data_IF_847651743641
#
_entry.id   IF_847651743641
#
_cell.length_a   1.000
_cell.length_b   1.000
_cell.length_c   1.000
_cell.angle_alpha   90.00
_cell.angle_beta   90.00
_cell.angle_gamma   90.00
#
_symmetry.space_group_name_H-M   'P 1'
#
loop_
_entity.id
_entity.type
_entity.pdbx_description
1 polymer ?
#
# COMPACT_ATOMS: atom_id res chain seq x y z
N UNK A 1 -8.42 -19.72 -12.97
CA UNK A 1 -6.67 -20.22 -13.29
C UNK A 1 -6.40 -18.66 -12.40
N UNK A 2 -5.60 -18.74 -11.40
CA UNK A 2 -5.34 -17.61 -10.47
C UNK A 2 -3.53 -17.68 -11.53
N UNK A 3 -2.97 -16.19 -11.21
CA UNK A 3 -2.15 -15.59 -11.41
C UNK A 3 -1.36 -15.07 -10.85
N UNK A 4 0.61 -15.21 -9.78
CA UNK A 4 0.36 -14.10 -9.43
C UNK A 4 1.15 -13.26 -10.23
N UNK A 5 1.49 -12.18 -9.84
CA UNK A 5 1.46 -10.55 -10.44
C UNK A 5 2.06 -10.03 -9.03
N UNK A 6 2.96 -8.93 -9.59
CA UNK A 6 4.26 -8.30 -8.95
C UNK A 6 5.49 -9.01 -8.10
N UNK A 7 6.35 -8.74 -8.99
CA UNK A 7 7.63 -9.34 -8.83
C UNK A 7 8.42 -8.48 -8.17
N UNK A 8 8.10 -7.06 -7.70
CA UNK A 8 8.67 -5.77 -7.83
C UNK A 8 10.02 -6.24 -5.83
N UNK A 9 9.17 -7.21 -5.28
CA UNK A 9 9.99 -7.77 -4.28
C UNK A 9 10.96 -9.17 -4.19
N UNK A 10 10.81 -9.65 -5.16
CA UNK A 10 11.59 -11.11 -5.49
C UNK A 10 13.19 -11.20 -5.59
N UNK A 11 13.24 -12.04 -4.30
CA UNK A 11 14.70 -12.10 -4.37
C UNK A 11 15.23 -13.54 -4.75
N UNK A 12 16.35 -13.30 -5.90
CA UNK A 12 17.11 -15.05 -6.28
C UNK A 12 17.96 -15.49 -5.18
N UNK A 13 17.27 -16.35 -4.61
CA UNK A 13 17.83 -17.74 -3.68
C UNK A 13 19.28 -17.96 -4.20
N UNK A 14 20.44 -17.71 -4.58
CA UNK A 14 21.68 -18.87 -5.04
C UNK A 14 22.23 -19.46 -3.91
N UNK A 15 22.02 -20.73 -4.03
CA UNK A 15 22.43 -22.12 -2.77
C UNK A 15 23.53 -21.65 -1.92
N UNK A 16 23.90 -21.54 -0.87
CA UNK A 16 24.30 -21.22 0.34
C UNK A 16 26.06 -20.87 -0.26
N UNK A 17 26.05 -19.70 0.59
CA UNK A 17 27.81 -19.45 1.17
C UNK A 17 27.46 -18.42 2.00
N UNK A 18 28.10 -18.80 3.80
CA UNK A 18 27.27 -18.20 4.77
C UNK A 18 28.17 -16.31 4.60
N UNK A 19 27.65 -15.19 4.09
CA UNK A 19 28.42 -14.39 4.37
C UNK A 19 27.43 -12.87 3.68
N UNK A 20 26.61 -12.32 4.41
CA UNK A 20 26.26 -11.38 4.15
C UNK A 20 24.59 -11.37 4.05
N UNK A 21 24.24 -11.33 4.68
CA UNK A 21 22.50 -11.04 5.03
C UNK A 21 22.48 -9.54 4.62
N UNK A 22 22.31 -9.45 3.69
CA UNK A 22 21.82 -7.85 3.15
C UNK A 22 20.00 -7.75 3.50
N UNK A 23 20.24 -6.57 4.89
CA UNK A 23 19.14 -6.27 5.03
C UNK A 23 18.30 -5.18 3.87
N UNK A 24 16.73 -6.16 3.48
CA UNK A 24 15.77 -5.39 2.78
C UNK A 24 14.51 -5.74 3.92
N UNK A 25 13.93 -4.24 3.42
CA UNK A 25 13.20 -4.14 3.88
C UNK A 25 12.60 -3.69 5.10
N UNK A 26 13.46 -2.63 5.84
CA UNK A 26 13.69 -1.86 7.62
C UNK A 26 13.35 -0.36 6.64
N UNK A 27 14.02 -0.31 5.77
CA UNK A 27 14.26 1.87 5.04
C UNK A 27 12.58 2.12 5.23
N UNK A 28 11.83 1.40 4.71
CA UNK A 28 10.21 1.72 4.29
C UNK A 28 9.17 1.64 4.83
N UNK A 29 9.47 1.11 6.51
CA UNK A 29 8.84 1.50 7.81
C UNK A 29 8.62 2.55 8.15
N UNK A 30 9.42 3.74 8.01
CA UNK A 30 9.32 4.65 8.51
C UNK A 30 8.27 5.59 8.12
N UNK A 31 7.98 4.89 7.09
CA UNK A 31 6.69 5.64 6.29
C UNK A 31 5.34 5.60 6.62
N UNK A 32 5.10 4.32 7.75
CA UNK A 32 3.95 3.93 7.50
C UNK A 32 2.84 4.02 8.74
N UNK A 33 3.63 5.30 9.46
CA UNK A 33 2.60 5.62 10.53
C UNK A 33 1.71 6.56 10.12
N UNK A 34 0.62 6.14 9.34
CA UNK A 34 -0.48 6.88 9.10
C UNK A 34 -2.01 6.33 8.88
N UNK A 35 -1.99 5.28 7.81
CA UNK A 35 -3.08 4.82 7.40
C UNK A 35 -3.47 3.06 7.54
N UNK A 36 -4.32 3.07 8.45
CA UNK A 36 -4.84 1.41 7.82
C UNK A 36 -5.01 0.62 6.77
N UNK A 37 -4.54 1.64 5.40
CA UNK A 37 -4.29 0.28 3.96
C UNK A 37 -2.74 -0.08 4.40
N UNK A 38 -1.84 0.39 4.99
CA UNK A 38 -0.15 0.12 5.49
C UNK A 38 -0.55 -1.13 6.52
N UNK A 39 -1.27 -0.87 7.51
CA UNK A 39 -1.58 -2.34 8.37
C UNK A 39 -2.09 -3.41 7.98
N UNK A 40 -2.95 -2.63 6.51
CA UNK A 40 -3.86 -4.06 5.42
C UNK A 40 -2.36 -5.10 5.32
N UNK A 41 -0.73 -4.25 4.19
CA UNK A 41 -0.70 -5.20 3.88
C UNK A 41 0.35 -6.01 4.71
N UNK A 42 0.34 -5.19 6.11
CA UNK A 42 1.78 -5.95 7.35
C UNK A 42 0.76 -6.55 7.85
N UNK A 43 -0.20 -7.03 7.95
CA UNK A 43 -1.23 -8.18 8.21
C UNK A 43 -0.31 -9.60 7.61
N UNK A 44 -0.28 -9.64 5.89
CA UNK A 44 0.40 -10.69 5.27
C UNK A 44 2.34 -10.71 5.60
N UNK A 45 3.01 -9.76 6.19
CA UNK A 45 4.05 -9.97 6.78
C UNK A 45 4.33 -11.39 6.99
N UNK A 46 5.93 -11.94 7.80
CA UNK A 46 5.89 -13.07 8.48
C UNK A 46 6.58 -12.75 9.61
N UNK A 47 6.57 -13.46 10.62
CA UNK A 47 7.37 -13.28 12.05
C UNK A 47 8.73 -12.45 11.71
N UNK A 48 9.67 -13.27 10.64
CA UNK A 48 10.97 -12.57 10.30
C UNK A 48 10.76 -11.85 9.67
N UNK A 49 10.05 -11.50 8.85
CA UNK A 49 9.81 -9.71 8.08
C UNK A 49 9.73 -9.20 9.16
N UNK A 50 9.07 -9.11 10.36
CA UNK A 50 8.56 -8.11 11.34
C UNK A 50 9.86 -7.99 12.03
N UNK A 51 10.60 -8.80 12.33
CA UNK A 51 12.05 -8.92 12.96
C UNK A 51 13.14 -8.45 12.33
N UNK A 52 12.74 -8.18 10.42
CA UNK A 52 14.23 -8.04 10.43
C UNK A 52 14.88 -8.74 10.08
N UNK A 53 14.92 -9.83 10.30
CA UNK A 53 15.66 -11.26 9.62
C UNK A 53 15.79 -11.98 8.39
N UNK A 54 16.71 -12.43 8.35
CA UNK A 54 17.02 -13.46 6.65
C UNK A 54 15.50 -13.82 6.31
N UNK A 55 15.25 -13.64 5.14
CA UNK A 55 13.99 -14.15 4.99
C UNK A 55 13.71 -15.35 3.47
N UNK A 56 13.46 -16.26 3.57
CA UNK A 56 13.59 -17.21 2.86
C UNK A 56 11.89 -17.49 2.23
N UNK A 57 11.63 -19.03 1.33
CA UNK A 57 10.35 -19.44 0.35
C UNK A 57 9.41 -19.74 1.70
N UNK A 58 9.87 -19.71 3.16
CA UNK A 58 8.95 -20.02 4.07
C UNK A 58 8.35 -19.00 4.77
N UNK A 59 8.95 -17.57 4.39
CA UNK A 59 7.97 -16.27 4.53
C UNK A 59 6.90 -16.12 3.24
N UNK A 60 7.04 -16.94 2.23
CA UNK A 60 5.73 -16.50 1.62
C UNK A 60 4.87 -17.60 1.81
N UNK A 61 4.98 -18.82 2.03
CA UNK A 61 4.36 -19.71 2.50
C UNK A 61 3.00 -19.12 3.46
N UNK A 62 4.10 -18.43 5.10
CA UNK A 62 3.11 -17.63 5.70
C UNK A 62 2.37 -16.86 5.43
N UNK A 63 2.26 -15.44 4.45
CA UNK A 63 1.61 -14.76 3.69
C UNK A 63 0.45 -15.56 2.79
N UNK A 64 0.61 -16.40 2.14
CA UNK A 64 -0.14 -17.29 1.55
C UNK A 64 -1.13 -18.02 2.51
N UNK A 65 -0.36 -18.57 3.58
CA UNK A 65 -1.68 -19.05 5.23
C UNK A 65 -2.19 -17.71 5.27
N UNK A 66 -1.81 -16.40 5.59
CA UNK A 66 -2.65 -15.35 6.07
C UNK A 66 -3.79 -15.28 4.87
N UNK A 67 -3.58 -15.22 3.57
CA UNK A 67 -4.32 -14.66 2.56
C UNK A 67 -5.87 -16.17 2.84
N UNK A 68 -5.04 -17.30 2.86
CA UNK A 68 -6.37 -18.33 3.23
C UNK A 68 -6.94 -18.38 4.17
N UNK A 69 -6.29 -17.48 5.06
CA UNK A 69 -7.34 -17.31 6.76
C UNK A 69 -8.14 -16.71 6.28
N UNK A 70 -7.93 -15.19 5.67
CA UNK A 70 -9.07 -14.17 5.08
C UNK A 70 -9.81 -14.50 4.40
N UNK A 71 -9.63 -14.94 3.33
CA UNK A 71 -10.78 -16.41 2.22
C UNK A 71 -11.53 -17.20 2.75
N UNK A 72 -11.28 -17.65 3.91
CA UNK A 72 -11.73 -18.90 4.36
C UNK A 72 -12.90 -17.73 5.53
N UNK A 73 -12.80 -16.78 5.95
CA UNK A 73 -13.08 -16.29 7.20
C UNK A 73 -13.85 -14.87 6.84
N UNK A 74 -13.05 -14.18 5.94
CA UNK A 74 -13.65 -12.67 5.68
C UNK A 74 -12.69 -11.53 6.11
N UNK A 75 -11.93 -12.32 7.51
CA UNK A 75 -11.05 -11.28 8.19
C UNK A 75 -9.55 -11.61 8.18
N UNK A 76 -9.19 -10.88 8.50
CA UNK A 76 -7.26 -10.75 8.74
C UNK A 76 -6.95 -11.65 9.55
N UNK A 77 -5.70 -12.29 9.75
CA UNK A 77 -5.42 -13.29 10.91
C UNK A 77 -5.02 -12.28 12.17
N UNK A 78 -4.19 -11.56 11.34
CA UNK A 78 -3.56 -10.43 12.65
C UNK A 78 -4.31 -9.61 12.36
N UNK A 79 -4.21 -8.01 13.14
CA UNK A 79 -4.85 -7.11 13.50
C UNK A 79 -4.32 -6.39 14.72
N UNK A 80 -3.78 -5.27 14.48
CA UNK A 80 -4.17 -3.95 15.16
C UNK A 80 -4.41 -2.92 15.22
N UNK A 81 -4.76 -2.26 16.61
CA UNK A 81 -4.90 -0.98 16.29
C UNK A 81 -4.34 0.22 15.64
N UNK A 82 -2.70 -0.03 16.05
CA UNK A 82 -1.61 0.16 15.26
C UNK A 82 -0.72 -0.38 14.25
N UNK A 83 -0.28 0.29 13.57
CA UNK A 83 1.11 -0.72 13.22
C UNK A 83 2.14 -1.61 13.73
N UNK A 84 1.95 -0.57 15.32
CA UNK A 84 3.57 -1.64 16.55
C UNK A 84 2.16 -2.44 16.89
N UNK A 85 1.15 -2.64 17.41
CA UNK A 85 -0.38 -3.45 17.62
C UNK A 85 0.09 -4.50 16.58
N UNK A 86 0.07 -4.58 15.31
CA UNK A 86 -0.05 -5.62 14.49
C UNK A 86 1.40 -6.39 14.35
N UNK A 87 2.42 -5.42 14.16
CA UNK A 87 3.63 -6.67 14.98
C UNK A 87 3.94 -7.22 15.76
N UNK A 88 3.13 -6.75 16.65
CA UNK A 88 2.71 -7.69 17.89
C UNK A 88 1.97 -8.77 18.08
N UNK A 89 0.52 -8.66 17.11
CA UNK A 89 0.16 -9.93 16.91
C UNK A 89 0.72 -10.79 15.78
N UNK A 90 1.71 -9.96 14.59
CA UNK A 90 2.23 -11.33 14.05
C UNK A 90 3.21 -12.07 14.72
N UNK A 91 3.75 -11.13 15.67
CA UNK A 91 4.88 -11.73 16.24
C UNK A 91 4.70 -13.09 17.50
N UNK A 92 3.59 -12.38 18.16
CA UNK A 92 3.21 -12.95 19.46
C UNK A 92 1.77 -13.78 19.42
N UNK A 93 0.73 -13.60 18.83
CA UNK A 93 -0.58 -13.67 18.37
C UNK A 93 -0.78 -14.89 17.83
N UNK A 94 -1.99 -15.61 18.13
CA UNK A 94 -2.66 -16.77 17.36
C UNK A 94 -3.44 -16.08 16.74
N UNK A 95 -4.08 -16.24 15.36
CA UNK A 95 -5.17 -16.15 14.84
C UNK A 95 -6.40 -16.94 15.63
N UNK A 96 -7.51 -16.48 15.39
CA UNK A 96 -8.40 -16.77 16.19
C UNK A 96 -8.93 -18.72 15.00
N UNK A 97 -9.94 -19.38 15.64
CA UNK A 97 -10.08 -20.26 14.99
C UNK A 97 -10.82 -20.03 13.96
N UNK A 98 -10.54 -20.51 12.69
CA UNK A 98 -11.35 -20.10 11.36
C UNK A 98 -12.35 -21.08 11.70
N UNK A 99 -12.89 -22.37 11.88
CA UNK A 99 -14.32 -22.84 12.08
C UNK A 99 -15.00 -22.30 13.28
N UNK A 100 -14.61 -20.96 14.25
CA UNK A 100 -15.00 -20.37 14.96
C UNK A 100 -16.25 -19.07 14.35
N UNK A 101 -15.28 -18.29 13.16
CA UNK A 101 -15.90 -17.14 12.68
C UNK A 101 -16.45 -18.15 10.89
N UNK A 102 -16.23 -18.58 10.63
CA UNK A 102 -16.85 -19.68 9.60
C UNK A 102 -17.51 -20.92 10.23
N UNK A 103 -18.15 -21.28 10.18
CA UNK A 103 -18.50 -23.53 10.80
C UNK A 103 -18.46 -23.76 9.40
N UNK A 104 -18.57 -23.32 8.07
CA UNK A 104 -18.28 -24.39 7.27
C UNK A 104 -16.87 -24.36 6.78
N UNK A 105 -16.02 -23.52 7.05
CA UNK A 105 -14.45 -24.49 6.97
C UNK A 105 -14.18 -25.24 7.51
N UNK A 106 -13.90 -26.68 6.19
CA UNK A 106 -13.31 -27.55 6.71
C UNK A 106 -12.35 -27.35 7.66
N UNK A 107 -12.16 -28.48 8.52
CA UNK A 107 -11.44 -28.91 9.45
C UNK A 107 -9.81 -29.19 9.49
N UNK A 108 -9.81 -29.60 7.73
CA UNK A 108 -8.38 -29.58 7.73
C UNK A 108 -7.92 -28.61 6.80
N UNK A 109 -9.04 -27.58 6.68
CA UNK A 109 -8.18 -26.47 5.64
C UNK A 109 -7.88 -25.68 7.34
N UNK A 110 -8.82 -25.46 7.92
CA UNK A 110 -8.06 -25.08 9.22
C UNK A 110 -6.78 -25.34 9.94
N UNK A 111 -6.82 -26.88 9.92
CA UNK A 111 -5.16 -27.31 10.31
C UNK A 111 -4.48 -26.94 8.77
N UNK A 112 -4.74 -26.33 8.10
CA UNK A 112 -3.71 -26.37 6.98
C UNK A 112 -3.39 -24.80 7.45
N UNK A 113 -3.91 -23.94 7.29
CA UNK A 113 -4.13 -22.72 7.29
C UNK A 113 -3.05 -22.61 8.77
N UNK A 114 -3.28 -23.37 9.90
CA UNK A 114 -2.80 -23.21 11.12
C UNK A 114 -1.03 -23.80 10.90
N UNK A 115 -0.81 -24.68 10.33
CA UNK A 115 0.31 -24.89 10.03
C UNK A 115 1.31 -24.07 9.40
N UNK A 116 0.25 -23.45 8.23
CA UNK A 116 0.83 -22.46 6.91
C UNK A 116 1.03 -20.93 8.25
N UNK A 117 0.65 -20.72 9.20
CA UNK A 117 1.02 -19.72 10.11
C UNK A 117 1.64 -19.63 11.48
N UNK A 118 2.51 -20.78 11.41
CA UNK A 118 3.36 -20.87 12.40
C UNK A 118 4.78 -20.17 12.86
N UNK A 119 4.50 -18.95 14.03
CA UNK A 119 5.24 -18.68 13.75
C UNK A 119 6.72 -18.90 14.04
N UNK A 120 7.75 -19.95 14.95
CA UNK A 120 8.46 -20.87 14.41
C UNK A 120 8.74 -21.42 12.70
N UNK A 121 9.54 -21.24 11.92
CA UNK A 121 9.92 -21.20 11.04
C UNK A 121 10.07 -22.86 10.54
N UNK A 122 10.63 -23.29 11.68
CA UNK A 122 10.88 -25.06 11.71
C UNK A 122 9.78 -25.81 11.37
N UNK A 123 8.69 -25.46 12.22
CA UNK A 123 7.23 -25.94 12.60
C UNK A 123 6.31 -25.82 11.31
N UNK A 124 7.08 -24.65 10.86
CA UNK A 124 5.75 -24.50 9.38
C UNK A 124 6.51 -25.59 8.06
N UNK A 125 5.57 -25.50 6.96
CA UNK A 125 5.79 -26.17 5.83
C UNK A 125 7.25 -25.59 5.33
N UNK A 126 7.83 -26.53 4.95
CA UNK A 126 8.99 -26.56 4.72
C UNK A 126 9.12 -26.17 3.02
N UNK A 127 8.06 -26.66 2.38
CA UNK A 127 8.39 -26.25 0.67
C UNK A 127 6.85 -25.81 0.37
N UNK A 128 6.40 -25.43 -0.43
CA UNK A 128 5.17 -24.97 -1.07
C UNK A 128 4.75 -26.32 -1.84
N UNK A 129 5.43 -27.30 -2.07
CA UNK A 129 4.69 -28.37 -2.65
C UNK A 129 3.94 -28.64 -1.40
N UNK A 130 4.50 -29.21 -0.50
CA UNK A 130 3.65 -29.66 0.98
C UNK A 130 2.57 -29.30 1.16
N UNK A 131 2.27 -28.04 1.25
CA UNK A 131 0.81 -27.23 1.53
C UNK A 131 0.05 -27.53 0.58
N UNK A 132 0.53 -27.52 -0.94
CA UNK A 132 -0.30 -27.88 -1.67
C UNK A 132 -1.11 -29.27 -2.09
N UNK A 133 0.03 -30.30 -1.88
CA UNK A 133 -0.02 -31.26 -1.85
C UNK A 133 -1.25 -31.89 -0.67
N UNK A 134 -1.71 -31.33 0.32
CA UNK A 134 -2.42 -30.90 1.59
C UNK A 134 -3.55 -30.79 1.02
N UNK A 135 -3.57 -29.18 0.14
CA UNK A 135 -5.40 -28.65 -0.24
C UNK A 135 -5.60 -29.34 -1.29
N UNK A 136 -4.93 -30.03 -2.38
CA UNK A 136 -5.41 -31.10 -3.21
C UNK A 136 -6.19 -32.24 -3.11
N UNK A 137 -5.14 -32.80 -1.51
CA UNK A 137 -5.68 -33.68 -1.05
C UNK A 137 -7.69 -33.33 -0.29
N UNK A 138 -7.49 -31.89 0.68
CA UNK A 138 -8.87 -31.80 1.31
C UNK A 138 -9.73 -31.39 -0.07
N UNK A 139 -8.99 -30.90 -1.49
CA UNK A 139 -10.26 -30.43 -2.22
C UNK A 139 -10.44 -32.20 -2.73
N UNK A 140 -10.31 -32.97 -2.86
CA UNK A 140 -10.80 -34.81 -3.23
C UNK A 140 -11.72 -35.08 -2.04
N UNK A 141 -11.50 -34.61 -0.73
CA UNK A 141 -12.12 -34.93 0.43
C UNK A 141 -13.33 -34.71 0.17
N UNK A 142 -13.31 -33.19 0.01
CA UNK A 142 -14.74 -32.37 0.26
C UNK A 142 -15.60 -32.28 -1.37
N UNK A 143 -14.95 -32.37 -2.26
CA UNK A 143 -15.35 -33.02 -3.71
C UNK A 143 -16.43 -34.30 -3.70
N UNK A 144 -17.65 -34.69 -3.95
CA UNK A 144 -18.32 -35.05 -3.26
C UNK A 144 -18.09 -36.87 -4.06
N UNK A 145 -17.19 -37.80 -3.77
CA UNK A 145 -17.01 -38.65 -4.50
C UNK A 145 -18.32 -39.66 -4.60
N UNK A 146 -18.42 -39.71 -5.89
CA UNK A 146 -19.96 -40.70 -6.65
C UNK A 146 -19.28 -41.98 -6.19
N UNK A 147 -18.83 -42.46 -4.79
CA UNK A 147 -18.92 -43.88 -4.50
C UNK A 147 -19.76 -44.59 -5.60
N UNK A 148 -19.87 -45.03 -6.87
CA UNK A 148 -20.47 -45.87 -7.41
C UNK A 148 -20.44 -47.57 -6.39
N UNK A 149 -21.21 -47.56 -5.28
CA UNK A 149 -21.02 -48.78 -5.11
C UNK A 149 -21.25 -49.87 -5.89
N UNK A 150 -20.36 -50.96 -6.31
CA UNK A 150 -20.32 -51.84 -7.07
C UNK A 150 -21.28 -53.42 -6.40
N UNK A 151 -22.17 -53.83 -6.95
CA UNK A 151 -22.64 -54.63 -6.52
C UNK A 151 -23.96 -54.78 -5.80
N UNK A 152 -25.54 -54.22 -6.13
CA UNK A 152 -26.35 -55.08 -6.30
C UNK A 152 -27.18 -55.24 -7.37
N UNK A 153 -27.14 -56.72 -8.06
CA UNK A 153 -28.19 -57.07 -8.97
C UNK A 153 -29.84 -57.36 -8.68
N UNK A 154 -30.38 -56.89 -9.28
CA UNK A 154 -31.68 -56.86 -9.33
C UNK A 154 -32.01 -56.50 -10.82
N UNK A 155 -32.72 -56.81 -11.51
CA UNK A 155 -32.98 -56.41 -12.84
C UNK A 155 -34.91 -56.18 -13.18
N UNK A 156 -34.50 -55.25 -12.72
CA UNK A 156 -36.39 -54.86 -13.16
C UNK A 156 -36.64 -53.86 -12.60
N UNK A 157 -36.85 -52.16 -13.69
CA UNK A 157 -38.01 -51.35 -13.78
C UNK A 157 -38.22 -50.77 -14.80
N UNK A 158 -38.60 -50.57 -16.19
CA UNK A 158 -38.21 -49.21 -16.91
C UNK A 158 -38.65 -47.95 -15.91
N UNK A 159 -38.47 -47.32 -15.90
CA UNK A 159 -38.83 -45.99 -16.14
C UNK A 159 -38.64 -45.01 -16.64
N UNK A 160 -39.26 -44.37 -17.73
CA UNK A 160 -39.10 -42.99 -18.71
C UNK A 160 -38.01 -42.11 -18.61
N UNK A 161 -36.94 -41.97 -19.25
CA UNK A 161 -36.91 -40.87 -19.75
C UNK A 161 -37.20 -39.45 -20.14
N UNK A 162 -37.51 -38.80 -18.90
CA UNK A 162 -38.21 -37.40 -19.22
C UNK A 162 -36.91 -35.89 -18.71
N UNK A 163 -36.97 -35.50 -20.47
CA UNK A 163 -35.78 -34.36 -20.49
C UNK A 163 -35.44 -33.43 -19.23
N UNK A 164 -34.38 -33.84 -18.99
CA UNK A 164 -33.43 -32.42 -18.24
C UNK A 164 -34.18 -31.16 -19.13
N UNK A 165 -34.47 -30.12 -18.62
CA UNK A 165 -34.26 -28.53 -19.15
C UNK A 165 -32.74 -27.85 -19.10
N UNK A 166 -32.08 -27.88 -19.54
CA UNK A 166 -31.24 -27.51 -20.25
C UNK A 166 -30.35 -26.02 -19.20
N UNK A 167 -29.37 -26.31 -18.34
CA UNK A 167 -28.64 -25.01 -18.00
C UNK A 167 -28.44 -24.03 -19.13
N UNK A 168 -29.05 -22.46 -19.06
CA UNK A 168 -29.48 -21.56 -20.07
C UNK A 168 -29.63 -20.28 -19.17
N UNK A 169 -29.27 -20.37 -17.75
CA UNK A 169 -29.89 -18.99 -17.29
C UNK A 169 -28.64 -18.86 -15.61
N UNK A 170 -27.78 -18.48 -16.03
CA UNK A 170 -27.65 -17.45 -15.22
C UNK A 170 -25.56 -17.32 -14.99
N UNK A 171 -25.56 -16.46 -16.83
CA UNK A 171 -24.23 -16.11 -17.37
C UNK A 171 -24.04 -14.43 -17.11
N UNK A 172 -25.06 -13.71 -16.56
CA UNK A 172 -25.20 -12.07 -16.68
C UNK A 172 -24.82 -11.53 -15.12
N UNK A 173 -24.57 -12.38 -14.37
CA UNK A 173 -24.73 -11.53 -12.45
C UNK A 173 -23.11 -11.91 -12.24
N UNK A 174 -21.93 -12.29 -12.58
CA UNK A 174 -20.55 -12.38 -12.12
C UNK A 174 -20.23 -11.00 -12.83
N UNK A 175 -20.52 -10.90 -14.32
CA UNK A 175 -19.46 -9.66 -14.67
C UNK A 175 -19.50 -8.82 -14.15
N UNK A 176 -21.04 -8.01 -13.63
CA UNK A 176 -21.16 -6.93 -13.31
C UNK A 176 -20.16 -7.31 -11.86
N UNK A 177 -20.48 -7.61 -10.66
CA UNK A 177 -19.56 -7.70 -9.81
C UNK A 177 -18.03 -7.44 -9.71
N UNK A 178 -17.69 -8.53 -10.95
CA UNK A 178 -16.15 -8.05 -11.35
C UNK A 178 -15.56 -7.20 -11.47
N UNK A 179 -16.96 -6.52 -12.27
CA UNK A 179 -16.30 -4.87 -12.95
C UNK A 179 -16.33 -3.92 -12.16
N UNK A 180 -17.28 -3.84 -11.24
CA UNK A 180 -17.41 -3.26 -9.82
C UNK A 180 -16.05 -3.16 -9.63
N UNK A 181 -15.78 -5.02 -8.50
CA UNK A 181 -14.62 -4.99 -7.81
C UNK A 181 -13.08 -3.67 -8.70
N UNK A 182 -13.05 -4.11 -9.47
CA UNK A 182 -11.91 -3.45 -10.59
C UNK A 182 -12.20 -1.79 -10.73
N UNK A 183 -13.57 -1.65 -10.90
CA UNK A 183 -13.44 -0.17 -11.04
C UNK A 183 -13.53 0.47 -9.59
N UNK A 184 -13.53 -0.15 -8.28
CA UNK A 184 -13.53 0.27 -6.68
C UNK A 184 -11.94 0.60 -6.67
N UNK A 185 -11.09 -1.09 -7.11
CA UNK A 185 -10.05 -1.14 -6.81
C UNK A 185 -9.16 -0.13 -7.58
N UNK A 186 -9.68 0.62 -8.62
CA UNK A 186 -8.66 1.33 -9.69
C UNK A 186 -9.28 2.68 -9.18
N UNK A 187 -10.51 2.82 -8.36
CA UNK A 187 -10.38 3.76 -8.11
C UNK A 187 -9.66 4.41 -6.93
N UNK A 188 -9.85 3.35 -6.11
CA UNK A 188 -9.00 3.17 -4.66
C UNK A 188 -7.11 3.77 -5.21
N UNK A 189 -6.71 3.04 -6.03
CA UNK A 189 -5.33 3.03 -6.49
C UNK A 189 -5.27 4.34 -7.18
N UNK A 190 -5.95 4.97 -7.57
CA UNK A 190 -6.32 6.39 -8.18
C UNK A 190 -6.09 7.32 -7.30
N UNK A 191 -6.75 7.33 -6.13
CA UNK A 191 -7.00 7.95 -5.21
C UNK A 191 -5.35 8.42 -4.25
N UNK A 192 -5.22 6.88 -3.81
CA UNK A 192 -3.78 6.54 -3.09
C UNK A 192 -2.58 7.29 -4.25
N UNK A 193 -2.63 7.22 -5.40
CA UNK A 193 -2.11 7.98 -6.33
C UNK A 193 -2.01 9.32 -5.99
N UNK A 194 -3.15 9.72 -6.35
CA UNK A 194 -3.64 11.22 -6.56
C UNK A 194 -3.04 12.06 -4.85
N UNK A 195 -3.54 11.21 -4.32
CA UNK A 195 -3.07 11.68 -2.50
C UNK A 195 -1.47 11.74 -2.26
N UNK A 196 -0.58 10.70 -3.20
CA UNK A 196 0.79 10.14 -2.86
C UNK A 196 1.37 11.84 -2.80
N UNK A 197 1.86 13.10 -3.69
CA UNK A 197 2.03 13.99 -3.55
C UNK A 197 1.80 15.30 -2.09
N UNK A 198 0.41 14.97 -1.82
CA UNK A 198 0.21 15.47 -0.47
C UNK A 198 0.75 14.83 1.19
N UNK A 199 1.19 13.26 0.58
CA UNK A 199 1.52 13.03 1.57
C UNK A 199 2.95 13.31 1.80
N UNK A 200 3.90 13.06 0.74
CA UNK A 200 5.08 13.27 1.06
C UNK A 200 5.98 14.75 0.83
N UNK A 201 4.79 15.81 0.53
CA UNK A 201 5.24 17.44 1.03
C UNK A 201 4.99 17.41 2.30
N UNK A 202 3.67 16.87 3.05
CA UNK A 202 3.77 16.49 4.33
C UNK A 202 4.68 16.25 5.40
N UNK A 203 5.36 14.98 4.70
CA UNK A 203 6.29 14.83 5.50
C UNK A 203 7.65 15.73 5.81
N UNK A 204 7.48 16.21 4.89
CA UNK A 204 8.55 17.49 4.75
C UNK A 204 8.57 19.33 5.60
N UNK A 205 7.44 18.91 6.08
CA UNK A 205 7.07 20.12 7.29
C UNK A 205 7.73 20.54 8.37
N UNK A 206 8.55 18.99 8.93
CA UNK A 206 9.73 19.70 10.15
C UNK A 206 11.27 20.22 9.69
N UNK A 207 11.34 19.32 7.98
CA UNK A 207 12.71 19.96 7.56
C UNK A 207 12.28 21.79 7.00
N UNK A 208 11.39 21.67 6.48
CA UNK A 208 10.96 23.37 6.26
C UNK A 208 11.28 24.06 7.61
N UNK A 209 10.37 23.41 8.45
CA UNK A 209 10.81 24.30 10.09
C UNK A 209 12.08 24.45 10.46
N UNK A 210 12.60 23.31 10.62
CA UNK A 210 14.08 23.19 11.29
C UNK A 210 14.46 24.30 9.89
N UNK A 211 14.66 24.53 8.50
CA UNK A 211 15.31 25.26 7.71
C UNK A 211 14.30 26.54 8.40
N UNK A 212 13.90 26.84 8.88
CA UNK A 212 13.47 28.28 9.41
C UNK A 212 13.63 28.51 10.26
N UNK A 213 13.67 27.63 12.07
CA UNK A 213 14.79 27.94 12.67
C UNK A 213 15.94 27.95 12.90
N UNK A 214 16.65 27.73 11.96
CA UNK A 214 18.03 27.70 11.50
C UNK A 214 18.15 29.10 10.37
N UNK A 215 17.33 30.09 9.95
CA UNK A 215 17.49 31.25 9.42
C UNK A 215 17.55 30.88 8.18
N UNK A 216 17.61 29.90 7.26
CA UNK A 216 17.80 29.25 6.36
C UNK A 216 16.99 29.55 5.20
N UNK A 217 16.60 30.65 5.05
CA UNK A 217 15.48 31.33 4.40
C UNK A 217 15.39 30.57 2.93
N UNK A 218 16.46 31.00 1.96
CA UNK A 218 16.44 30.81 0.94
C UNK A 218 15.96 29.92 0.54
N UNK A 219 16.96 28.77 1.38
CA UNK A 219 16.50 27.24 1.40
C UNK A 219 15.05 26.41 1.29
N UNK A 220 14.43 27.00 2.90
CA UNK A 220 13.01 26.98 3.03
C UNK A 220 11.89 27.33 1.96
N UNK A 221 12.33 28.83 1.37
CA UNK A 221 11.16 29.38 0.52
C UNK A 221 10.97 28.07 -0.73
N UNK A 222 12.45 27.99 -1.14
CA UNK A 222 12.46 26.76 -2.47
C UNK A 222 11.25 25.71 -1.90
N UNK A 223 12.35 25.32 -0.91
CA UNK A 223 10.93 24.11 -0.61
C UNK A 223 9.61 24.28 -0.23
N UNK A 224 9.44 25.38 0.65
CA UNK A 224 7.79 25.76 0.69
C UNK A 224 7.04 25.70 -0.62
N UNK A 225 7.91 26.72 -1.73
CA UNK A 225 7.60 26.91 -2.85
C UNK A 225 7.24 25.47 -3.79
N UNK A 226 7.86 24.09 -3.32
CA UNK A 226 8.07 23.57 -4.22
C UNK A 226 6.32 22.40 -3.39
N UNK A 227 6.36 22.72 -2.04
CA UNK A 227 5.25 22.02 -1.36
C UNK A 227 3.83 22.70 -1.78
N UNK A 228 3.83 23.88 -2.29
CA UNK A 228 2.71 24.78 -2.29
C UNK A 228 1.47 23.91 -3.19
N UNK A 229 1.74 23.54 -4.62
CA UNK A 229 0.84 22.83 -5.10
C UNK A 229 0.51 21.60 -4.44
N UNK A 230 1.13 21.10 -3.99
CA UNK A 230 0.33 19.78 -3.13
C UNK A 230 -0.14 19.70 -1.88
N UNK A 231 0.20 20.94 -0.82
CA UNK A 231 -0.24 21.74 0.24
C UNK A 231 -1.37 22.16 0.14
N UNK A 232 -1.45 23.11 -1.05
CA UNK A 232 -2.76 24.03 -1.16
C UNK A 232 -3.73 24.17 -0.15
N UNK A 233 -3.93 24.95 1.02
CA UNK A 233 -5.24 24.82 1.85
C UNK A 233 -4.50 23.87 2.82
N UNK A 234 -3.76 23.01 3.26
CA UNK A 234 -3.05 22.56 4.31
C UNK A 234 -3.11 23.63 5.38
N UNK A 235 -3.86 23.01 6.70
CA UNK A 235 -3.68 24.15 7.74
C UNK A 235 -2.22 24.10 8.47
N UNK A 236 -1.41 22.93 8.36
CA UNK A 236 -0.58 22.64 9.04
C UNK A 236 0.66 23.07 8.37
N UNK A 237 0.81 23.01 6.64
CA UNK A 237 1.75 24.14 6.11
C UNK A 237 0.87 25.32 6.05
N UNK A 238 0.08 26.13 6.22
CA UNK A 238 0.15 27.79 6.14
C UNK A 238 0.41 28.27 7.68
N UNK A 239 0.40 27.09 8.40
CA UNK A 239 0.89 27.49 9.95
C UNK A 239 2.98 27.86 10.10
N UNK A 240 3.17 26.81 9.27
CA UNK A 240 4.59 26.32 9.25
C UNK A 240 5.34 27.67 8.10
N UNK A 241 4.62 28.11 7.02
CA UNK A 241 5.02 28.52 5.88
C UNK A 241 4.70 30.58 6.46
N UNK A 242 3.62 30.69 7.40
CA UNK A 242 3.44 31.93 7.44
C UNK A 242 4.62 32.57 8.78
N UNK A 243 5.51 31.75 9.19
CA UNK A 243 6.56 32.38 9.99
C UNK A 243 7.80 32.53 8.71
N UNK A 244 7.47 32.21 7.40
CA UNK A 244 8.51 32.43 6.39
C UNK A 244 8.41 33.52 5.29
N UNK A 245 7.18 34.08 5.60
CA UNK A 245 6.09 34.81 4.26
C UNK A 245 6.05 36.38 5.14
N UNK A 246 6.35 37.42 4.60
CA UNK A 246 6.05 38.63 5.30
C UNK A 246 4.96 39.32 4.43
N UNK A 247 4.34 40.66 4.82
CA UNK A 247 3.45 41.17 3.93
C UNK A 247 4.24 42.23 2.78
N UNK A 248 4.01 41.97 1.58
CA UNK A 248 4.53 42.62 0.71
C UNK A 248 3.95 43.64 -0.88
N UNK A 249 3.89 44.79 -0.90
CA UNK A 249 3.37 45.24 -1.67
C UNK A 249 4.64 46.00 -3.17
N UNK A 250 4.37 45.11 -4.13
CA UNK A 250 5.13 45.35 -5.06
C UNK A 250 3.76 45.78 -6.46
N UNK A 251 4.27 47.24 -7.20
CA UNK A 251 3.63 48.21 -7.90
C UNK A 251 4.78 47.97 -9.39
N UNK A 252 4.24 48.23 -10.54
CA UNK A 252 5.22 48.42 -11.87
C UNK A 252 4.23 49.51 -12.31
N UNK A 253 4.87 50.25 -13.34
CA UNK A 253 4.22 50.74 -14.40
C UNK A 253 5.23 50.85 -15.54
N UNK A 254 4.46 50.35 -16.57
CA UNK A 254 2.71 49.42 -16.29
C UNK A 254 2.70 48.58 -15.56
N UNK A 255 1.33 48.40 -15.24
CA UNK A 255 0.95 47.24 -14.68
C UNK A 255 1.11 45.99 -15.43
N UNK A 256 1.17 45.03 -14.73
CA UNK A 256 0.90 43.30 -15.27
C UNK A 256 2.17 43.27 -15.41
N UNK A 257 3.47 43.31 -14.97
CA UNK A 257 4.70 42.65 -15.24
C UNK A 257 4.73 41.67 -14.29
N UNK A 258 5.54 40.61 -15.00
CA UNK A 258 5.85 39.27 -14.00
C UNK A 258 7.14 39.62 -12.76
N UNK A 259 6.94 39.38 -11.92
CA UNK A 259 7.37 39.26 -11.05
C UNK A 259 8.30 37.61 -10.79
N UNK A 260 8.98 37.60 -10.70
CA UNK A 260 10.20 36.24 -10.16
C UNK A 260 11.19 36.56 -8.97
N UNK A 261 11.48 35.72 -8.18
CA UNK A 261 12.63 35.68 -6.84
C UNK A 261 13.28 34.83 -7.04
N UNK A 262 14.31 35.09 -6.50
CA UNK A 262 15.26 33.96 -6.22
C UNK A 262 16.02 34.33 -4.93
N UNK A 263 16.77 33.35 -4.60
CA UNK A 263 17.85 33.47 -3.24
C UNK A 263 19.12 34.42 -4.01
N UNK A 264 19.53 35.21 -2.52
CA UNK A 264 20.89 36.66 -2.80
C UNK A 264 22.16 35.71 -3.00
N UNK A 265 22.37 34.50 -2.58
CA UNK A 265 23.50 33.94 -2.05
C UNK A 265 23.25 32.57 -3.54
N UNK A 266 22.16 32.78 -4.63
CA UNK A 266 22.50 31.55 -4.95
C UNK A 266 21.80 32.05 -6.51
N UNK A 267 23.36 32.30 -7.17
CA UNK A 267 23.25 33.07 -8.63
C UNK A 267 23.07 32.06 -9.64
N UNK A 268 22.91 31.21 -9.59
CA UNK A 268 22.70 30.17 -10.60
C UNK A 268 21.24 29.29 -10.06
N UNK A 269 20.58 29.87 -9.10
CA UNK A 269 19.53 29.29 -8.26
C UNK A 269 18.23 29.28 -9.28
N UNK A 270 17.35 28.78 -9.51
CA UNK A 270 15.90 28.83 -10.21
C UNK A 270 15.31 30.27 -9.80
N UNK A 271 14.87 30.66 -10.91
CA UNK A 271 13.63 31.91 -10.55
C UNK A 271 12.30 31.68 -10.04
N UNK A 272 11.96 31.81 -9.07
CA UNK A 272 10.75 31.36 -8.52
C UNK A 272 9.46 32.07 -9.01
N UNK A 273 8.35 32.05 -9.67
CA UNK A 273 7.51 33.13 -9.96
C UNK A 273 6.66 33.55 -8.64
N UNK A 274 6.65 34.59 -8.28
CA UNK A 274 5.99 35.47 -7.44
C UNK A 274 4.62 35.96 -7.82
N UNK A 275 4.31 36.46 -8.96
CA UNK A 275 3.00 36.77 -9.22
C UNK A 275 3.25 37.73 -10.74
N UNK A 276 1.82 38.41 -10.80
CA UNK A 276 1.91 39.53 -11.39
C UNK A 276 1.55 40.92 -11.17
N UNK A 277 2.24 42.01 -11.31
CA UNK A 277 1.91 43.05 -10.73
C UNK A 277 0.61 43.80 -11.12
N UNK A 278 -0.34 44.82 -10.08
CA UNK A 278 0.36 44.85 -9.21
C UNK A 278 0.01 43.93 -7.80
N UNK A 279 1.04 43.25 -7.07
CA UNK A 279 0.45 42.36 -5.68
C UNK A 279 0.68 42.84 -4.61
N UNK A 280 -0.14 42.78 -3.79
CA UNK A 280 -0.79 43.24 -2.59
C UNK A 280 -0.67 41.50 -1.65
N UNK A 281 0.55 41.17 -1.06
CA UNK A 281 0.58 39.56 -0.94
C UNK A 281 1.28 39.12 0.05
N UNK A 282 2.14 38.06 0.16
CA UNK A 282 3.35 37.81 0.93
C UNK A 282 4.65 37.80 -0.42
N UNK A 283 5.96 38.16 0.20
CA UNK A 283 7.42 37.48 -0.06
C UNK A 283 7.75 37.02 1.16
N UNK A 284 8.80 36.16 0.27
CA UNK A 284 10.08 35.14 1.16
C UNK A 284 10.78 36.36 2.41
N UNK A 285 10.77 35.94 3.38
CA UNK A 285 11.61 36.34 4.33
C UNK A 285 13.53 36.14 4.39
N UNK A 286 14.10 37.22 4.17
CA UNK A 286 15.34 36.85 3.78
C UNK A 286 16.28 37.75 3.10
N UNK A 287 17.45 37.30 2.56
CA UNK A 287 18.02 38.04 1.34
C UNK A 287 17.38 37.36 -0.48
N UNK A 288 16.77 37.90 -0.80
CA UNK A 288 16.70 37.61 -2.50
C UNK A 288 16.48 38.74 -3.09
N UNK A 289 16.76 38.57 -5.05
CA UNK A 289 17.13 39.35 -5.65
C UNK A 289 15.48 38.95 -6.26
N UNK A 290 14.82 40.12 -7.05
CA UNK A 290 13.59 40.25 -7.57
C UNK A 290 14.18 40.75 -9.29
N UNK A 291 13.28 39.79 -9.50
CA UNK A 291 13.47 39.90 -11.27
C UNK A 291 11.99 40.43 -12.13
N UNK A 292 11.91 41.59 -12.27
CA UNK A 292 10.55 41.96 -13.24
C UNK A 292 10.82 42.20 -14.69
N UNK A 293 9.65 41.83 -15.00
CA UNK A 293 9.69 41.39 -16.32
C UNK A 293 8.75 41.81 -16.95
N UNK A 294 8.36 42.40 -18.09
CA UNK A 294 6.99 42.89 -18.99
C UNK A 294 7.93 43.09 -20.65
N UNK A 295 6.52 42.20 -21.19
CA UNK A 295 6.65 41.87 -22.62
C UNK A 295 6.71 43.41 -23.18
N UNK A 296 8.11 43.58 -24.36
CA UNK A 296 7.68 44.75 -24.96
C UNK A 296 8.70 45.97 -24.18
N UNK A 297 9.40 45.63 -22.71
CA UNK A 297 10.30 46.76 -21.93
C UNK A 297 11.45 45.42 -22.03
N UNK A 298 12.69 46.55 -22.31
CA UNK A 298 13.88 45.86 -21.79
C UNK A 298 14.15 45.98 -20.23
N UNK A 299 14.71 45.56 -19.56
CA UNK A 299 15.07 46.08 -17.97
C UNK A 299 16.04 47.46 -17.93
#
# INVERSE_FOLDING_TARGET
HAKILDFGIAKVTQEATPSTATTVAVEDLGALTGTGAAIGTIAYMSPEQALGQGVDARSDIFSFGAVLYEMATGVQPFRGTTVAATFNEILHAHPAAAVRINPHVPADLERIITKALEKDRALRYQHASEIAADLQRLKRDTEPTHQTIPGSKDPGLRATSVAQPSAAVRRRSFGVIAAVLLAVAAGGAWWVYDQWPVRQARARLPELQTMIEAERFEEAFRLQHDMERALAGDAAFEKVRAGLLFPVTIRTSPDNAEVFVRGYNEPNGEWLRLGTTPIDGRGPLGYFRYRIVKAGFVP
#
